data_IF_391244396315
#
_entry.id   IF_391244396315
#
_cell.length_a   1.000
_cell.length_b   1.000
_cell.length_c   1.000
_cell.angle_alpha   90.00
_cell.angle_beta   90.00
_cell.angle_gamma   90.00
#
_symmetry.space_group_name_H-M   'P 1'
#
loop_
_entity.id
_entity.type
_entity.pdbx_description
1 polymer ?
#
# COMPACT_ATOMS: atom_id res chain seq x y z
N UNK A 1 22.66 18.17 22.47
CA UNK A 1 23.86 17.49 21.55
C UNK A 1 25.18 17.22 21.58
N UNK A 2 26.01 16.38 21.36
CA UNK A 2 27.68 15.75 21.82
C UNK A 2 28.44 15.41 20.78
N UNK A 3 27.58 15.12 19.49
CA UNK A 3 27.82 14.58 18.44
C UNK A 3 28.97 15.71 17.86
N UNK A 4 30.05 14.91 17.02
CA UNK A 4 31.48 15.93 16.70
C UNK A 4 31.02 17.03 15.69
N UNK A 5 30.46 16.23 14.82
CA UNK A 5 29.53 17.33 13.59
C UNK A 5 29.03 18.74 14.40
N UNK A 6 28.38 18.74 15.52
CA UNK A 6 27.67 19.83 16.46
C UNK A 6 29.06 20.53 17.04
N UNK A 7 30.37 19.87 17.56
CA UNK A 7 31.06 20.41 18.35
C UNK A 7 32.04 21.35 17.00
N UNK A 8 32.26 20.78 16.15
CA UNK A 8 33.00 21.67 15.16
C UNK A 8 31.69 22.28 14.14
N UNK A 9 30.67 22.71 14.23
CA UNK A 9 29.62 23.79 14.05
C UNK A 9 29.63 22.93 12.77
N UNK A 10 29.30 21.46 12.18
CA UNK A 10 29.61 21.60 10.48
C UNK A 10 27.70 21.19 10.15
N UNK A 11 26.81 21.34 11.40
CA UNK A 11 24.97 21.70 11.30
C UNK A 11 24.55 22.32 12.80
N UNK A 12 24.25 23.21 12.11
CA UNK A 12 23.75 23.69 13.01
C UNK A 12 22.12 24.54 13.29
N UNK A 13 21.10 24.10 12.65
CA UNK A 13 19.83 23.98 12.55
C UNK A 13 19.38 22.75 13.70
N UNK A 14 18.10 22.82 13.95
CA UNK A 14 17.55 21.57 15.24
C UNK A 14 17.65 20.32 14.53
N UNK A 15 17.32 19.12 15.39
CA UNK A 15 17.88 17.57 15.16
C UNK A 15 16.13 17.46 14.92
N UNK A 16 16.31 16.86 13.47
CA UNK A 16 14.69 16.33 12.79
C UNK A 16 14.15 14.99 13.34
N UNK A 17 13.28 15.43 14.51
CA UNK A 17 12.51 14.62 14.63
C UNK A 17 11.45 13.25 14.29
N UNK A 18 11.40 13.69 13.19
CA UNK A 18 10.13 13.30 12.18
C UNK A 18 10.29 11.62 11.99
N UNK A 19 10.98 10.98 11.21
CA UNK A 19 11.60 9.30 11.16
C UNK A 19 11.51 8.79 12.74
N UNK A 20 11.74 9.83 12.98
CA UNK A 20 11.40 9.04 15.15
C UNK A 20 10.22 9.01 15.57
N UNK A 21 9.52 10.23 14.80
CA UNK A 21 7.98 10.12 15.54
C UNK A 21 7.37 8.64 14.52
N UNK A 22 7.95 9.17 13.40
CA UNK A 22 6.87 8.09 11.90
C UNK A 22 7.37 6.67 12.51
N UNK A 23 8.37 6.28 13.26
CA UNK A 23 8.44 4.72 13.44
C UNK A 23 8.27 4.11 14.77
N UNK A 24 7.40 5.07 15.78
CA UNK A 24 6.80 4.96 16.88
C UNK A 24 5.24 5.53 16.42
N UNK A 25 5.18 5.70 15.72
CA UNK A 25 3.44 6.20 15.55
C UNK A 25 2.81 5.32 14.49
N UNK A 26 3.41 5.62 13.34
CA UNK A 26 2.89 5.09 11.78
C UNK A 26 3.28 3.89 11.94
N UNK A 27 4.40 3.10 12.62
CA UNK A 27 5.12 2.08 12.05
C UNK A 27 5.19 0.98 12.48
N UNK A 28 4.77 1.58 14.42
CA UNK A 28 5.15 0.44 15.31
C UNK A 28 3.91 0.40 16.55
N UNK A 29 4.36 1.00 17.56
CA UNK A 29 3.45 1.16 18.68
C UNK A 29 2.07 1.97 18.20
N UNK A 30 2.36 2.89 17.51
CA UNK A 30 0.85 4.09 17.46
C UNK A 30 1.04 5.42 18.75
N UNK A 31 0.08 6.10 18.41
CA UNK A 31 0.06 7.07 19.67
C UNK A 31 -1.11 6.83 20.33
N UNK A 32 -2.20 5.41 20.34
CA UNK A 32 -2.86 5.21 21.32
C UNK A 32 -2.03 4.32 22.50
N UNK A 33 -1.21 3.78 22.01
CA UNK A 33 -0.42 3.03 23.34
C UNK A 33 0.63 4.28 24.10
N UNK A 34 0.57 5.16 23.83
CA UNK A 34 1.29 6.35 24.71
C UNK A 34 2.98 6.91 25.18
N UNK A 35 3.70 6.36 23.65
CA UNK A 35 4.82 6.80 23.92
C UNK A 35 5.15 8.42 24.06
N UNK A 36 6.08 9.15 24.90
CA UNK A 36 6.54 10.65 25.28
C UNK A 36 7.28 10.88 24.64
N UNK A 37 7.58 12.27 24.45
CA UNK A 37 8.48 13.18 23.72
C UNK A 37 9.72 13.04 24.11
N UNK A 38 9.72 12.49 25.55
CA UNK A 38 11.34 11.63 26.24
C UNK A 38 11.68 10.69 24.86
N UNK A 39 10.57 9.74 24.51
CA UNK A 39 11.01 8.49 23.35
C UNK A 39 11.11 8.55 22.28
N UNK A 40 10.63 9.89 22.05
CA UNK A 40 10.71 10.42 20.37
C UNK A 40 12.38 10.82 20.87
N UNK A 41 12.80 11.85 21.15
CA UNK A 41 13.98 12.23 21.36
C UNK A 41 15.17 11.30 21.91
N UNK A 42 15.11 9.96 22.38
CA UNK A 42 15.57 9.26 22.89
C UNK A 42 15.87 7.94 21.11
N UNK A 43 14.66 7.84 20.37
CA UNK A 43 14.90 7.36 19.28
C UNK A 43 15.58 8.22 18.38
N UNK A 44 15.02 9.43 18.13
CA UNK A 44 15.99 10.67 17.35
C UNK A 44 17.41 10.62 17.90
N UNK A 45 17.86 10.51 18.89
CA UNK A 45 19.16 10.25 19.18
C UNK A 45 20.10 9.30 18.57
N UNK A 46 18.80 7.80 18.90
CA UNK A 46 19.42 6.97 18.22
C UNK A 46 19.96 6.68 16.52
N UNK A 47 18.61 7.07 15.90
CA UNK A 47 18.38 7.69 14.24
C UNK A 47 19.96 8.68 14.18
N UNK A 48 20.05 9.51 14.67
CA UNK A 48 20.66 10.84 14.29
C UNK A 48 22.86 9.78 13.74
N UNK A 49 23.34 10.31 12.60
CA UNK A 49 24.24 10.16 11.87
C UNK A 49 23.61 8.70 10.79
N UNK A 50 22.67 8.58 10.75
CA UNK A 50 21.88 7.69 9.52
C UNK A 50 21.52 8.47 8.23
N UNK A 51 21.93 7.85 7.29
CA UNK A 51 21.87 9.04 6.40
C UNK A 51 21.45 7.96 4.90
N UNK A 52 20.83 8.36 4.34
CA UNK A 52 20.62 7.95 2.53
C UNK A 52 21.91 8.61 1.58
N UNK A 53 22.82 7.60 1.50
CA UNK A 53 23.46 7.69 0.56
C UNK A 53 23.17 7.59 -1.30
N UNK A 54 23.38 8.63 -2.00
CA UNK A 54 22.99 7.55 -3.81
C UNK A 54 24.39 7.26 -4.24
N UNK A 55 24.36 5.89 -4.29
CA UNK A 55 25.19 5.04 -5.55
C UNK A 55 24.74 4.37 -6.94
N UNK A 56 24.86 5.63 -7.54
CA UNK A 56 24.54 4.78 -9.17
C UNK A 56 23.00 4.75 -8.80
N UNK A 57 21.60 5.60 -9.02
CA UNK A 57 20.42 5.45 -8.27
C UNK A 57 20.43 4.47 -7.28
N UNK A 58 21.26 3.93 -6.36
CA UNK A 58 20.82 3.15 -5.42
C UNK A 58 20.93 3.52 -4.21
N UNK A 59 20.16 3.61 -3.52
CA UNK A 59 19.97 4.30 -2.44
C UNK A 59 20.30 3.62 -1.07
N UNK A 60 21.18 3.82 -0.42
CA UNK A 60 21.67 3.03 1.16
C UNK A 60 21.96 3.76 1.95
N UNK A 61 21.35 2.71 3.30
CA UNK A 61 21.80 3.71 4.72
C UNK A 61 23.25 3.70 4.64
N UNK A 62 23.44 4.34 5.19
CA UNK A 62 25.12 4.35 6.08
C UNK A 62 24.95 5.47 6.96
N UNK A 63 25.65 4.64 8.08
CA UNK A 63 26.13 5.51 9.16
C UNK A 63 27.34 6.07 8.81
N UNK A 64 27.14 7.48 9.87
CA UNK A 64 28.27 8.39 10.13
C UNK A 64 28.92 8.89 11.24
N UNK A 65 29.40 8.16 12.04
CA UNK A 65 29.66 8.01 13.55
C UNK A 65 30.17 10.02 14.26
N UNK A 66 30.54 10.55 13.37
CA UNK A 66 30.73 12.06 13.21
C UNK A 66 29.48 12.56 13.62
N UNK A 67 28.47 12.31 13.01
CA UNK A 67 27.03 13.08 13.01
C UNK A 67 26.30 12.06 14.21
N UNK A 68 26.56 10.56 14.54
CA UNK A 68 26.01 10.18 15.89
C UNK A 68 25.77 11.14 17.07
N UNK A 69 24.94 10.83 17.84
CA UNK A 69 24.50 11.58 18.99
C UNK A 69 25.08 10.56 19.55
N UNK A 70 26.49 10.61 20.73
CA UNK A 70 26.91 9.48 20.81
C UNK A 70 26.66 9.42 22.51
N UNK A 71 26.43 8.03 23.67
CA UNK A 71 26.25 7.82 24.46
C UNK A 71 24.89 6.37 24.42
N UNK A 72 24.34 6.82 25.79
CA UNK A 72 22.88 6.02 25.99
C UNK A 72 22.18 6.30 25.43
N UNK A 73 21.29 5.91 25.10
CA UNK A 73 19.59 6.68 24.98
C UNK A 73 18.55 5.46 25.27
N UNK A 74 17.24 6.34 25.63
CA UNK A 74 16.40 5.65 26.47
C UNK A 74 14.76 5.28 25.60
N UNK A 75 14.37 4.38 25.13
CA UNK A 75 13.03 4.64 24.34
C UNK A 75 12.13 3.09 24.67
N UNK A 76 10.71 3.95 25.30
CA UNK A 76 10.14 2.92 26.18
C UNK A 76 10.66 2.31 27.71
N UNK A 77 11.57 3.22 28.25
CA UNK A 77 11.85 2.70 29.24
C UNK A 77 13.41 1.66 29.21
N UNK A 78 13.82 1.36 27.85
CA UNK A 78 14.86 0.48 27.65
C UNK A 78 16.18 1.14 27.21
N UNK A 79 16.98 0.97 28.31
CA UNK A 79 18.39 1.85 27.15
C UNK A 79 19.22 0.96 26.72
N UNK A 80 19.83 1.94 25.54
CA UNK A 80 20.32 1.23 24.27
C UNK A 80 21.64 1.73 24.53
N UNK A 81 22.71 1.15 24.40
CA UNK A 81 24.08 1.41 24.64
C UNK A 81 24.74 1.57 23.65
N UNK A 82 25.71 2.81 23.06
CA UNK A 82 26.62 2.61 21.93
C UNK A 82 27.27 1.75 21.71
N UNK A 83 27.25 1.15 20.79
CA UNK A 83 28.48 0.44 20.60
C UNK A 83 29.71 0.81 19.87
N UNK A 84 30.99 0.51 20.02
CA UNK A 84 31.97 1.29 19.25
C UNK A 84 31.79 1.73 17.89
N UNK A 85 30.81 1.65 17.49
CA UNK A 85 30.50 1.55 16.11
C UNK A 85 29.11 2.68 15.68
N UNK A 86 28.31 3.06 17.08
CA UNK A 86 27.09 3.01 16.84
C UNK A 86 26.02 2.71 16.02
N UNK A 87 25.56 1.94 15.05
CA UNK A 87 25.48 0.85 14.29
C UNK A 87 24.36 -0.09 14.67
N UNK A 88 25.05 -0.43 16.04
CA UNK A 88 23.86 -1.90 16.74
C UNK A 88 22.61 -1.02 17.06
N UNK A 89 22.55 0.12 17.81
CA UNK A 89 21.57 0.78 18.52
C UNK A 89 20.06 0.53 17.91
N UNK A 90 19.80 1.67 16.58
CA UNK A 90 18.83 1.01 15.82
C UNK A 90 18.63 0.05 15.62
N UNK A 91 19.20 -1.03 15.10
CA UNK A 91 19.07 -2.28 15.22
C UNK A 91 18.39 -3.23 16.55
N UNK A 92 19.09 -3.07 17.85
CA UNK A 92 18.51 -3.62 19.24
C UNK A 92 16.95 -2.59 19.07
N UNK A 93 17.01 -1.26 19.08
CA UNK A 93 15.86 -1.13 19.21
C UNK A 93 14.47 -1.14 18.09
N UNK A 94 14.89 -1.47 17.26
CA UNK A 94 13.89 -1.98 16.19
C UNK A 94 13.48 -3.40 16.20
N UNK A 95 14.28 -3.92 16.91
CA UNK A 95 14.01 -5.66 17.50
C UNK A 95 12.98 -5.90 18.30
N UNK A 96 13.31 -4.60 19.42
CA UNK A 96 12.50 -4.89 20.60
C UNK A 96 11.03 -4.15 20.64
N UNK A 97 11.20 -2.94 19.24
CA UNK A 97 9.83 -2.71 18.68
C UNK A 97 8.93 -3.58 18.27
N UNK A 98 9.37 -4.70 17.21
CA UNK A 98 8.90 -5.28 16.63
C UNK A 98 8.03 -6.83 17.34
N UNK A 99 8.73 -7.13 18.96
CA UNK A 99 8.26 -7.84 19.01
C UNK A 99 7.04 -7.39 20.70
N UNK A 100 6.63 -6.09 20.50
CA UNK A 100 5.73 -5.17 21.34
C UNK A 100 4.45 -5.86 20.53
N UNK A 101 3.40 -6.64 21.96
CA UNK A 101 2.14 -6.63 21.50
C UNK A 101 0.92 -5.58 20.36
N UNK A 102 1.59 -4.14 20.98
CA UNK A 102 1.28 -2.82 20.18
C UNK A 102 1.36 -3.21 18.57
N UNK A 103 2.62 -3.01 17.98
CA UNK A 103 3.13 -3.31 17.28
C UNK A 103 2.57 -4.48 16.09
N UNK A 104 2.36 -5.80 16.84
CA UNK A 104 1.70 -6.97 16.52
C UNK A 104 0.18 -6.31 16.23
N UNK A 105 -0.74 -5.45 16.96
CA UNK A 105 -1.97 -5.32 16.71
C UNK A 105 -1.94 -4.69 15.63
N UNK A 106 -1.19 -3.39 15.52
CA UNK A 106 -1.11 -2.30 14.73
C UNK A 106 -1.00 -2.80 13.42
N UNK A 107 0.38 -3.94 13.09
CA UNK A 107 0.37 -4.08 11.65
C UNK A 107 -0.54 -5.59 10.94
N UNK A 108 -1.12 -6.23 11.97
CA UNK A 108 -2.35 -6.71 12.12
C UNK A 108 -3.72 -5.84 11.95
N UNK A 109 -3.89 -5.16 12.14
CA UNK A 109 -5.04 -4.13 11.93
C UNK A 109 -4.74 -3.68 10.51
N UNK A 110 -3.47 -3.16 9.84
CA UNK A 110 -3.40 -3.00 8.79
C UNK A 110 -3.74 -3.77 7.88
N UNK A 111 -3.45 -5.17 7.62
CA UNK A 111 -3.23 -6.19 7.16
C UNK A 111 -4.73 -6.57 6.85
N UNK A 112 -5.57 -6.30 7.81
CA UNK A 112 -7.07 -7.11 8.03
C UNK A 112 -7.69 -6.14 7.07
N UNK A 113 -7.37 -4.47 7.48
CA UNK A 113 -7.85 -3.06 6.43
C UNK A 113 -7.63 -3.11 5.25
N UNK A 114 -6.66 -3.43 5.00
CA UNK A 114 -6.11 -3.41 3.22
C UNK A 114 -7.12 -4.99 2.63
N UNK A 115 -6.86 -6.27 3.24
CA UNK A 115 -7.48 -7.42 2.91
C UNK A 115 -8.94 -7.50 2.55
N UNK A 116 -9.21 -7.05 4.14
CA UNK A 116 -10.84 -7.30 4.72
C UNK A 116 -11.73 -6.21 4.55
N UNK A 117 -11.77 -5.37 5.15
CA UNK A 117 -12.76 -4.10 5.03
C UNK A 117 -12.29 -3.11 5.75
N UNK A 118 -12.84 -2.08 5.58
CA UNK A 118 -12.09 -0.64 5.88
C UNK A 118 -12.01 -0.64 7.50
N UNK A 119 -13.58 -1.55 7.89
CA UNK A 119 -13.31 -1.55 9.44
C UNK A 119 -13.06 -2.91 9.58
N UNK A 120 -12.09 -3.05 9.76
CA UNK A 120 -12.24 -4.99 10.14
C UNK A 120 -12.90 -5.29 11.34
N UNK A 121 -12.85 -6.50 11.35
CA UNK A 121 -13.68 -7.22 12.68
C UNK A 121 -12.55 -7.43 13.55
N UNK A 122 -12.52 -6.97 14.90
CA UNK A 122 -11.54 -6.81 15.84
C UNK A 122 -11.10 -8.66 16.35
N UNK A 123 -12.14 -9.28 15.93
CA UNK A 123 -11.62 -10.53 16.42
C UNK A 123 -10.62 -10.78 15.54
N UNK A 124 -10.79 -10.94 14.24
CA UNK A 124 -9.75 -11.03 13.31
C UNK A 124 -8.32 -10.74 13.09
N UNK A 125 -8.70 -9.30 14.01
CA UNK A 125 -6.94 -8.30 14.16
C UNK A 125 -6.38 -9.35 15.26
N UNK A 126 -7.70 -9.14 16.24
CA UNK A 126 -6.57 -10.22 17.25
C UNK A 126 -6.35 -11.66 17.06
N UNK A 127 -6.89 -12.05 16.46
CA UNK A 127 -6.57 -13.84 15.87
C UNK A 127 -5.20 -13.75 15.03
N UNK A 128 -4.87 -12.35 14.33
CA UNK A 128 -3.69 -12.25 13.68
C UNK A 128 -2.72 -11.66 13.76
N UNK A 129 -3.05 -10.80 15.39
CA UNK A 129 -2.25 -9.99 16.09
C UNK A 129 -1.04 -11.25 16.87
N UNK A 130 -2.50 -12.17 17.50
CA UNK A 130 -1.95 -13.41 18.31
C UNK A 130 -0.67 -14.42 17.44
N UNK A 131 -1.04 -14.42 16.21
CA UNK A 131 -0.07 -15.25 14.74
C UNK A 131 1.11 -14.35 15.00
N UNK A 132 1.11 -13.36 15.20
CA UNK A 132 2.16 -12.40 14.92
C UNK A 132 3.33 -12.74 16.04
N UNK A 133 2.75 -12.62 16.88
CA UNK A 133 3.30 -12.78 18.46
C UNK A 133 3.89 -13.83 18.20
N UNK A 134 3.55 -15.39 18.27
CA UNK A 134 3.84 -16.52 18.17
C UNK A 134 4.92 -16.72 17.71
N UNK A 135 5.50 -16.07 16.18
CA UNK A 135 5.92 -16.11 15.14
C UNK A 135 6.99 -14.69 15.19
N UNK A 136 6.88 -13.96 16.12
CA UNK A 136 7.91 -12.68 16.80
C UNK A 136 7.73 -11.73 15.15
N UNK A 137 6.48 -11.08 14.58
CA UNK A 137 6.30 -10.80 13.25
C UNK A 137 7.05 -11.68 12.20
N UNK A 138 7.30 -12.99 11.70
CA UNK A 138 7.56 -13.33 10.74
C UNK A 138 6.41 -13.42 9.37
N UNK A 139 6.60 -12.07 8.86
CA UNK A 139 5.43 -12.19 7.55
C UNK A 139 4.66 -13.38 6.82
N UNK A 140 6.08 -14.55 6.58
CA UNK A 140 5.17 -15.46 5.62
C UNK A 140 4.29 -16.33 6.74
N UNK A 141 4.58 -16.71 8.04
CA UNK A 141 3.58 -16.81 9.06
C UNK A 141 2.06 -16.01 9.40
N UNK A 142 2.19 -14.84 9.27
CA UNK A 142 0.99 -13.53 9.49
C UNK A 142 0.41 -13.52 8.20
N UNK A 143 0.98 -13.91 6.93
CA UNK A 143 0.09 -13.51 5.65
C UNK A 143 -0.90 -15.52 5.54
N UNK A 144 0.01 -16.43 5.95
CA UNK A 144 -0.65 -17.66 5.96
C UNK A 144 -1.79 -17.41 7.21
N UNK A 145 -1.66 -16.94 8.10
CA UNK A 145 -2.88 -16.64 9.01
C UNK A 145 -3.91 -16.16 8.64
N UNK A 146 -3.48 -14.78 7.91
CA UNK A 146 -4.23 -14.18 7.27
C UNK A 146 -5.10 -14.51 6.09
N UNK A 147 -4.61 -15.52 5.33
CA UNK A 147 -5.26 -15.92 4.10
C UNK A 147 -6.10 -17.59 4.95
N UNK A 148 -6.19 -18.02 6.18
CA UNK A 148 -7.01 -18.79 6.71
C UNK A 148 -7.88 -18.06 7.60
N UNK A 149 -8.13 -16.71 7.59
CA UNK A 149 -9.18 -15.58 8.18
C UNK A 149 -9.85 -15.33 6.70
N UNK A 150 -9.29 -15.29 5.86
CA UNK A 150 -9.92 -15.05 4.43
C UNK A 150 -11.03 -15.90 4.05
N UNK A 151 -10.44 -17.07 4.20
CA UNK A 151 -11.23 -18.22 3.35
C UNK A 151 -12.78 -18.86 4.76
N UNK A 152 -12.96 -17.85 5.72
CA UNK A 152 -13.58 -18.14 6.60
C UNK A 152 -15.31 -17.14 6.63
N UNK A 153 -14.79 -16.57 5.37
CA UNK A 153 -15.53 -15.16 4.86
C UNK A 153 -16.27 -15.38 3.63
N UNK A 154 -17.64 -14.85 4.25
CA UNK A 154 -18.53 -14.97 2.95
C UNK A 154 -18.57 -13.91 1.47
N UNK A 155 -17.11 -13.45 1.51
CA UNK A 155 -16.85 -12.78 0.47
C UNK A 155 -17.69 -11.81 -0.08
N UNK A 156 -18.38 -10.90 0.09
CA UNK A 156 -19.19 -9.95 -0.16
C UNK A 156 -18.71 -8.68 -0.72
N UNK A 157 -18.11 -9.06 -1.17
CA UNK A 157 -17.33 -7.62 -2.32
C UNK A 157 -17.72 -6.36 -1.41
N UNK A 158 -17.60 -6.39 -0.34
CA UNK A 158 -17.31 -5.07 0.85
C UNK A 158 -16.15 -4.04 0.93
N UNK A 159 -14.83 -5.02 -0.01
CA UNK A 159 -13.79 -3.93 0.57
C UNK A 159 -13.32 -2.92 -0.89
N UNK A 160 -13.62 -1.78 -0.91
CA UNK A 160 -13.05 -1.03 -2.10
C UNK A 160 -11.83 -1.31 -2.71
N UNK A 161 -11.38 -1.68 -3.89
CA UNK A 161 -10.07 -1.87 -4.46
C UNK A 161 -9.71 -0.62 -4.77
N UNK A 162 -7.96 -0.13 -4.27
CA UNK A 162 -7.61 0.92 -4.67
C UNK A 162 -7.14 0.73 -6.16
N UNK A 163 -6.94 1.89 -6.48
CA UNK A 163 -6.62 1.72 -8.05
C UNK A 163 -5.32 0.55 -8.56
N UNK A 164 -4.45 0.41 -7.72
CA UNK A 164 -3.34 -0.64 -7.68
C UNK A 164 -4.52 -2.32 -8.06
N UNK A 165 -4.77 -2.72 -6.62
CA UNK A 165 -5.42 -4.17 -7.36
C UNK A 165 -6.13 -4.05 -8.29
N UNK A 166 -7.02 -2.85 -8.50
CA UNK A 166 -8.17 -2.93 -9.12
C UNK A 166 -7.48 -2.54 -10.68
N UNK A 167 -6.35 -1.71 -11.17
CA UNK A 167 -5.81 -2.07 -12.39
C UNK A 167 -5.00 -3.60 -12.44
N UNK A 168 -4.64 -4.35 -11.92
CA UNK A 168 -3.93 -5.04 -11.84
C UNK A 168 -5.48 -6.19 -12.58
N UNK A 169 -6.34 -6.49 -11.37
CA UNK A 169 -7.75 -7.30 -11.56
C UNK A 169 -8.62 -7.27 -12.78
N UNK A 170 -8.29 -5.45 -13.65
CA UNK A 170 -8.92 -5.54 -14.88
C UNK A 170 -7.84 -5.95 -16.17
N UNK A 171 -6.13 -5.88 -15.64
CA UNK A 171 -5.49 -6.32 -17.04
C UNK A 171 -5.51 -7.98 -17.17
N UNK A 172 -5.80 -8.52 -16.18
CA UNK A 172 -5.56 -10.32 -15.92
C UNK A 172 -7.07 -10.31 -16.00
N UNK A 173 -8.10 -10.09 -15.77
CA UNK A 173 -9.68 -10.46 -16.29
C UNK A 173 -9.41 -10.54 -17.90
N UNK A 174 -8.88 -9.63 -18.74
CA UNK A 174 -9.08 -9.63 -19.86
C UNK A 174 -7.87 -9.94 -20.76
N UNK A 175 -6.87 -10.27 -19.99
CA UNK A 175 -5.40 -10.87 -20.30
C UNK A 175 -4.48 -9.89 -20.88
N UNK A 176 -4.61 -9.02 -21.27
CA UNK A 176 -3.85 -7.39 -21.53
C UNK A 176 -2.82 -6.54 -20.56
N UNK A 177 -1.84 -6.77 -21.71
CA UNK A 177 -0.43 -6.10 -20.74
C UNK A 177 -0.19 -4.97 -21.33
N UNK A 178 0.51 -4.07 -20.52
CA UNK A 178 1.25 -3.02 -21.17
C UNK A 178 2.36 -3.53 -22.35
N UNK A 179 2.78 -2.24 -23.29
CA UNK A 179 2.03 -1.40 -23.43
C UNK A 179 0.83 -1.33 -24.36
N UNK A 180 -0.07 -1.09 -23.32
CA UNK A 180 -1.43 -1.09 -24.50
C UNK A 180 -1.50 0.37 -25.21
N UNK A 181 -1.45 -0.52 -26.46
CA UNK A 181 -1.23 0.04 -28.23
C UNK A 181 -2.87 1.62 -28.09
N UNK A 182 -2.14 2.27 -27.49
CA UNK A 182 -2.90 3.96 -27.61
C UNK A 182 -3.57 3.90 -28.86
N UNK A 183 -4.87 3.91 -28.97
CA UNK A 183 -5.44 4.46 -30.43
C UNK A 183 -4.94 6.29 -29.89
N UNK A 184 -4.82 6.48 -31.10
CA UNK A 184 -4.94 8.16 -30.87
C UNK A 184 -6.26 8.75 -30.64
N UNK A 185 -6.75 8.94 -29.67
CA UNK A 185 -8.00 9.35 -29.19
C UNK A 185 -8.19 10.49 -29.45
N UNK A 186 -8.27 11.78 -30.33
CA UNK A 186 -8.14 12.99 -30.69
C UNK A 186 -8.42 13.75 -29.40
N UNK A 187 -9.29 13.57 -28.73
CA UNK A 187 -10.27 14.19 -27.48
C UNK A 187 -10.06 14.14 -25.72
N UNK A 188 -8.90 13.54 -25.43
CA UNK A 188 -8.72 12.43 -24.51
C UNK A 188 -6.79 13.01 -24.44
N UNK A 189 -6.76 13.64 -23.47
CA UNK A 189 -4.95 14.29 -23.61
C UNK A 189 -4.19 12.78 -22.82
N UNK A 190 -3.00 12.81 -23.34
CA UNK A 190 -2.04 11.53 -23.47
C UNK A 190 -2.13 10.84 -22.32
N UNK A 191 -3.03 9.83 -21.88
CA UNK A 191 -2.83 8.69 -20.60
C UNK A 191 -1.85 8.04 -20.74
N UNK A 192 -1.00 7.72 -19.97
CA UNK A 192 0.27 7.17 -20.50
C UNK A 192 0.42 5.70 -19.83
N UNK A 193 -0.19 4.91 -21.14
CA UNK A 193 0.40 3.02 -21.15
C UNK A 193 1.59 2.51 -20.82
N UNK A 194 2.01 3.02 -20.80
CA UNK A 194 3.64 2.21 -21.47
C UNK A 194 3.98 1.02 -20.34
N UNK A 195 3.73 1.45 -19.05
CA UNK A 195 3.98 0.08 -18.01
C UNK A 195 3.32 -0.01 -16.74
N UNK A 196 3.24 -0.67 -15.55
CA UNK A 196 1.82 -0.20 -14.45
C UNK A 196 2.51 1.17 -13.49
N UNK A 197 3.63 1.58 -14.00
CA UNK A 197 4.02 2.89 -13.31
C UNK A 197 3.26 4.07 -13.64
N UNK A 198 3.03 4.04 -14.85
CA UNK A 198 2.80 5.31 -15.58
C UNK A 198 1.05 4.99 -15.32
N UNK A 199 0.39 3.85 -15.56
CA UNK A 199 -0.99 3.03 -15.43
C UNK A 199 -1.06 4.30 -13.81
N UNK A 200 -0.85 3.67 -12.92
CA UNK A 200 -0.82 3.91 -11.78
C UNK A 200 -0.91 5.47 -11.07
N UNK A 201 0.05 6.07 -12.14
CA UNK A 201 0.41 7.55 -11.98
C UNK A 201 -0.53 8.16 -12.39
N UNK A 202 -1.47 7.25 -13.40
CA UNK A 202 -2.59 8.47 -14.06
C UNK A 202 -4.09 7.74 -13.49
N UNK A 203 -4.06 6.97 -12.58
CA UNK A 203 -5.20 6.47 -11.78
C UNK A 203 -4.87 7.11 -10.19
N UNK A 204 -3.59 7.66 -10.18
CA UNK A 204 -3.67 8.66 -8.87
C UNK A 204 -3.11 8.38 -7.66
N UNK A 205 -2.41 6.67 -7.94
CA UNK A 205 -1.47 6.14 -7.19
C UNK A 205 -0.06 5.80 -7.71
N UNK A 206 0.75 6.83 -7.27
CA UNK A 206 2.27 6.07 -8.03
C UNK A 206 2.65 5.35 -6.48
N UNK A 207 3.68 4.37 -6.44
CA UNK A 207 4.30 3.88 -5.96
C UNK A 207 5.73 4.61 -5.68
N UNK A 208 5.83 4.59 -4.10
CA UNK A 208 6.79 5.53 -3.48
C UNK A 208 6.65 7.52 -3.75
N UNK A 209 5.68 7.88 -3.99
CA UNK A 209 5.10 8.94 -4.42
C UNK A 209 3.79 8.98 -3.63
N UNK A 210 3.65 8.80 -2.49
CA UNK A 210 2.35 8.83 -1.76
C UNK A 210 3.04 10.19 -0.94
N UNK A 211 2.08 11.27 -0.60
CA UNK A 211 2.03 12.54 -0.37
C UNK A 211 2.65 12.34 1.20
N UNK A 212 2.97 11.92 1.80
CA UNK A 212 2.59 11.96 3.70
C UNK A 212 3.23 10.30 3.68
N UNK A 213 4.18 10.26 4.76
CA UNK A 213 4.44 9.21 5.49
C UNK A 213 3.72 7.88 5.76
N UNK A 214 2.61 8.19 6.15
CA UNK A 214 1.54 7.19 6.39
C UNK A 214 1.30 6.40 4.80
N UNK A 215 1.85 6.43 4.26
CA UNK A 215 1.48 6.36 3.00
C UNK A 215 -0.19 6.19 1.95
N UNK A 216 -0.39 5.55 1.25
CA UNK A 216 -1.68 5.69 0.29
C UNK A 216 -2.70 5.25 1.53
N UNK A 217 -3.74 5.85 0.93
CA UNK A 217 -5.05 5.67 2.09
C UNK A 217 -5.48 3.84 1.77
N UNK A 218 -5.91 3.41 2.78
CA UNK A 218 -6.67 2.10 2.71
C UNK A 218 -8.17 2.13 2.98
N UNK A 219 -9.13 3.24 2.26
CA UNK A 219 -10.20 3.35 3.25
C UNK A 219 -10.87 3.84 1.43
N UNK A 220 -11.97 3.44 1.50
CA UNK A 220 -13.39 3.49 0.10
C UNK A 220 -13.15 5.00 -0.03
N UNK A 221 -13.51 5.86 0.96
CA UNK A 221 -13.82 7.43 1.16
C UNK A 221 -12.83 8.21 0.15
N UNK A 222 -11.42 8.04 0.27
CA UNK A 222 -10.05 8.51 -0.36
C UNK A 222 -10.12 8.15 -1.64
N UNK A 223 -10.65 7.21 -2.03
CA UNK A 223 -10.73 6.45 -3.48
C UNK A 223 -12.12 6.62 -4.36
N UNK A 224 -13.00 7.03 -3.53
CA UNK A 224 -14.44 6.97 -4.55
C UNK A 224 -14.86 8.53 -4.61
N UNK A 225 -14.20 8.85 -5.25
CA UNK A 225 -13.95 10.43 -5.53
C UNK A 225 -14.54 11.00 -7.39
N UNK A 226 -15.42 11.90 -7.48
CA UNK A 226 -15.65 11.82 -8.88
C UNK A 226 -14.17 12.09 -9.75
N UNK A 227 -13.21 12.77 -9.45
CA UNK A 227 -11.71 12.60 -10.41
C UNK A 227 -11.52 10.94 -10.28
N UNK A 228 -11.39 10.23 -9.29
CA UNK A 228 -11.03 8.82 -9.26
C UNK A 228 -11.80 7.64 -10.25
N UNK A 229 -13.10 7.76 -9.98
CA UNK A 229 -14.06 7.12 -11.14
C UNK A 229 -13.85 7.87 -12.50
N UNK A 230 -13.70 9.47 -12.98
CA UNK A 230 -13.58 9.38 -13.89
C UNK A 230 -12.28 8.82 -14.30
N UNK A 231 -10.83 8.56 -13.77
CA UNK A 231 -9.37 8.34 -13.94
C UNK A 231 -10.10 6.49 -14.63
N UNK A 232 -10.63 5.86 -13.99
CA UNK A 232 -11.07 4.58 -13.70
C UNK A 232 -11.47 4.25 -15.10
N UNK A 233 -13.13 4.95 -15.40
CA UNK A 233 -13.64 5.63 -16.55
C UNK A 233 -12.97 5.38 -17.60
N UNK A 234 -12.07 6.08 -18.00
CA UNK A 234 -10.84 6.86 -18.92
C UNK A 234 -10.07 5.53 -19.02
N UNK A 235 -9.83 4.75 -17.99
CA UNK A 235 -8.59 3.37 -18.42
C UNK A 235 -9.12 2.30 -18.63
N UNK A 236 -10.56 1.78 -18.54
CA UNK A 236 -11.65 0.94 -18.64
C UNK A 236 -11.79 1.20 -20.16
N UNK A 237 -12.09 2.49 -20.57
CA UNK A 237 -12.05 2.72 -22.48
C UNK A 237 -11.07 1.95 -22.99
N UNK A 238 -10.00 2.50 -22.39
CA UNK A 238 -8.59 2.38 -23.53
C UNK A 238 -8.42 0.93 -23.73
N UNK A 239 -8.96 -0.33 -21.99
CA UNK A 239 -8.97 -1.63 -22.62
C UNK A 239 -9.75 -1.77 -23.18
N UNK A 240 -11.08 -1.10 -23.35
CA UNK A 240 -12.11 -1.87 -23.97
C UNK A 240 -11.95 -1.08 -25.56
N UNK A 241 -11.23 -0.16 -25.76
CA UNK A 241 -10.54 -0.38 -27.48
C UNK A 241 -9.17 -0.90 -27.93
N UNK A 242 -8.77 -1.69 -27.06
CA UNK A 242 -7.71 -2.26 -27.27
C UNK A 242 -7.69 -3.80 -28.37
N UNK A 243 -6.82 -3.99 -29.51
CA UNK A 243 -6.87 -5.08 -30.32
C UNK A 243 -6.50 -6.58 -29.53
N UNK A 244 -5.82 -6.22 -28.51
CA UNK A 244 -4.54 -7.20 -28.04
C UNK A 244 -4.84 -8.34 -27.13
N UNK A 245 -6.33 -8.54 -27.25
CA UNK A 245 -6.70 -9.56 -26.05
C UNK A 245 -6.38 -10.64 -26.92
N UNK A 246 -5.53 -11.56 -25.70
CA UNK A 246 -5.08 -12.53 -25.70
C UNK A 246 -6.11 -14.09 -25.64
N UNK A 247 -6.75 -13.94 -24.94
CA UNK A 247 -8.04 -14.88 -24.41
C UNK A 247 -9.43 -15.25 -25.23
N UNK A 248 -9.38 -16.32 -25.80
CA UNK A 248 -10.79 -17.00 -26.32
C UNK A 248 -11.74 -16.39 -26.13
N UNK A 249 -11.96 -16.08 -24.63
CA UNK A 249 -13.46 -15.48 -24.09
C UNK A 249 -13.51 -13.73 -24.51
N UNK A 250 -12.19 -13.34 -24.75
CA UNK A 250 -11.77 -12.21 -24.90
C UNK A 250 -12.51 -12.03 -26.50
N UNK A 251 -11.99 -12.41 -27.44
CA UNK A 251 -12.64 -12.67 -28.49
C UNK A 251 -13.81 -12.78 -28.80
N UNK A 252 -14.51 -13.40 -27.96
CA UNK A 252 -16.05 -13.54 -28.04
C UNK A 252 -16.87 -12.32 -27.22
N UNK A 253 -16.68 -12.21 -26.24
CA UNK A 253 -17.16 -10.55 -25.87
C UNK A 253 -17.05 -9.56 -26.75
N UNK A 254 -15.88 -9.67 -28.12
CA UNK A 254 -15.38 -8.37 -28.52
C UNK A 254 -16.46 -8.28 -29.82
N UNK A 255 -16.58 -10.14 -30.04
CA UNK A 255 -17.88 -9.84 -31.02
C UNK A 255 -18.79 -9.86 -30.84
N UNK A 256 -19.47 -10.31 -29.42
CA UNK A 256 -21.05 -10.99 -29.26
C UNK A 256 -21.17 -9.87 -27.92
N UNK A 257 -20.31 -9.24 -27.50
CA UNK A 257 -20.64 -8.64 -25.97
C UNK A 257 -20.54 -10.18 -25.29
N UNK A 258 -21.20 -9.13 -23.65
CA UNK A 258 -21.50 -10.05 -22.81
C UNK A 258 -22.17 -11.32 -22.78
N UNK A 259 -22.16 -12.41 -22.67
CA UNK A 259 -23.62 -13.34 -22.36
C UNK A 259 -23.50 -13.56 -20.91
N UNK A 260 -24.56 -14.19 -20.51
CA UNK A 260 -24.84 -14.63 -18.86
C UNK A 260 -23.79 -15.57 -18.48
N UNK A 261 -23.17 -16.38 -18.89
CA UNK A 261 -22.15 -17.75 -18.73
C UNK A 261 -20.89 -16.54 -18.13
N UNK A 262 -20.38 -15.60 -19.26
CA UNK A 262 -19.72 -15.18 -19.03
C UNK A 262 -19.60 -14.02 -17.92
N UNK A 263 -20.76 -13.08 -17.42
CA UNK A 263 -21.43 -12.52 -16.02
C UNK A 263 -20.86 -13.29 -14.98
N UNK A 264 -21.92 -14.67 -14.89
CA UNK A 264 -21.85 -15.69 -13.75
C UNK A 264 -20.67 -15.61 -13.94
N UNK A 265 -19.55 -15.43 -13.79
CA UNK A 265 -18.27 -15.51 -13.94
C UNK A 265 -17.30 -14.34 -12.98
N UNK A 266 -18.12 -13.30 -12.72
CA UNK A 266 -17.73 -12.08 -11.97
C UNK A 266 -18.77 -11.75 -10.62
N UNK A 267 -19.70 -13.10 -10.15
CA UNK A 267 -20.46 -12.74 -9.15
C UNK A 267 -20.74 -11.63 -8.80
N UNK A 268 -22.01 -10.79 -9.93
CA UNK A 268 -22.17 -9.53 -9.91
C UNK A 268 -23.55 -9.68 -9.48
N UNK A 269 -24.15 -8.40 -8.91
CA UNK A 269 -25.31 -8.33 -8.37
C UNK A 269 -26.10 -8.38 -9.37
N UNK A 270 -27.55 -8.78 -9.44
CA UNK A 270 -28.86 -8.24 -10.82
C UNK A 270 -28.50 -7.18 -10.97
N UNK A 271 -28.47 -6.31 -10.52
CA UNK A 271 -28.08 -4.83 -10.78
C UNK A 271 -26.90 -4.67 -11.89
N UNK A 272 -25.79 -5.29 -11.48
CA UNK A 272 -25.01 -4.92 -12.42
C UNK A 272 -24.25 -6.43 -13.29
N UNK A 273 -25.12 -6.57 -13.43
CA UNK A 273 -25.67 -8.06 -14.56
C UNK A 273 -26.23 -6.95 -15.65
N UNK A 274 -27.21 -6.52 -15.06
CA UNK A 274 -28.50 -5.44 -16.18
C UNK A 274 -27.72 -4.31 -16.74
N UNK A 275 -26.85 -3.79 -15.67
CA UNK A 275 -26.36 -2.65 -15.95
C UNK A 275 -25.15 -2.89 -17.72
N UNK A 276 -24.62 -4.10 -17.06
CA UNK A 276 -23.49 -4.57 -18.00
C UNK A 276 -24.16 -4.73 -19.25
N UNK A 277 -25.05 -6.05 -19.49
CA UNK A 277 -25.72 -6.56 -20.19
C UNK A 277 -26.61 -5.51 -21.25
N UNK A 278 -26.65 -3.85 -21.04
CA UNK A 278 -28.12 -3.67 -21.61
C UNK A 278 -26.79 -2.96 -22.74
N UNK A 279 -28.00 -2.49 -24.03
CA UNK A 279 -27.80 -2.78 -25.74
C UNK A 279 -26.88 -1.69 -26.36
N UNK A 280 -25.68 -1.17 -25.17
CA UNK A 280 -24.80 -0.86 -25.77
C UNK A 280 -23.12 -1.30 -26.38
N UNK A 281 -22.46 -0.76 -27.08
CA UNK A 281 -21.59 -1.50 -28.08
C UNK A 281 -20.82 -1.86 -27.21
N UNK A 282 -19.62 -3.30 -27.33
CA UNK A 282 -18.97 -4.12 -26.32
C UNK A 282 -18.23 -3.27 -25.35
N UNK A 283 -17.40 -2.09 -26.36
CA UNK A 283 -16.62 -1.65 -25.76
C UNK A 283 -17.28 -1.01 -24.19
N UNK A 284 -17.93 -0.22 -24.36
CA UNK A 284 -18.95 0.19 -23.19
C UNK A 284 -19.49 -0.86 -22.08
N UNK A 285 -19.73 -1.83 -22.38
CA UNK A 285 -19.97 -2.67 -21.40
C UNK A 285 -18.36 -3.13 -20.56
N UNK A 286 -17.60 -3.43 -21.35
CA UNK A 286 -16.12 -3.50 -20.65
C UNK A 286 -15.79 -2.42 -19.63
N UNK A 287 -16.40 -0.91 -19.99
CA UNK A 287 -16.54 -0.08 -19.00
C UNK A 287 -17.37 0.09 -17.95
N UNK A 288 -18.26 -0.11 -18.28
CA UNK A 288 -19.73 -0.76 -17.61
C UNK A 288 -19.60 -1.67 -16.49
N UNK A 289 -18.26 -3.17 -16.51
CA UNK A 289 -18.19 -4.02 -15.94
C UNK A 289 -17.35 -3.76 -15.13
N UNK A 290 -16.06 -3.24 -15.25
CA UNK A 290 -14.69 -2.92 -14.85
C UNK A 290 -14.65 -1.51 -13.44
N UNK A 291 -16.66 -0.67 -14.14
CA UNK A 291 -16.84 0.23 -12.98
C UNK A 291 -17.91 -0.17 -12.57
N UNK A 292 -18.37 -1.15 -12.34
CA UNK A 292 -19.47 -1.80 -11.69
C UNK A 292 -19.29 -1.52 -10.34
N UNK A 293 -20.06 -1.46 -9.15
CA UNK A 293 -20.19 -1.81 -7.98
C UNK A 293 -19.36 -2.57 -7.52
N UNK A 294 -19.92 -3.66 -8.18
CA UNK A 294 -19.68 -5.48 -7.50
C UNK A 294 -17.66 -5.53 -7.83
N UNK A 295 -17.63 -5.06 -9.14
CA UNK A 295 -16.07 -5.25 -9.59
C UNK A 295 -15.57 -4.45 -9.12
N UNK A 296 -15.40 -3.33 -8.92
CA UNK A 296 -15.27 -2.17 -7.92
C UNK A 296 -14.38 -2.89 -6.71
N UNK A 297 -15.11 -3.77 -5.91
CA UNK A 297 -14.98 -4.49 -4.66
C UNK A 297 -14.20 -5.84 -4.93
N UNK A 298 -13.67 -6.44 -3.54
CA UNK A 298 -13.50 -7.67 -3.35
C UNK A 298 -13.91 -7.86 -2.07
#
# INVERSE_FOLDING_TARGET
>A
DKSKARKQKWTTNGTNENLARETLELFTVTPINGYTQEDVNGMTNILTGWRVKDWDNVYKAQFVEDYHQPGTHEVLGKKYKSSKTGTRQLKDVVEDLIVLEDTARHVSFRLCQHFISDEPNPKHVQQLSAIYMNHKGQLAAVYLGLLDILQTLDHKQDKFLNPEVWAYQSLKTFNVSPPLGVPKVPSYGRFKLKNMDSILRELGLMHGEAAQPNGWAEVEEDWLSNEYLDRRVKFSALIGATSNYKSDICTSIIQNGFNSTDLDRFNLSQYSQTFVSDSRPFQSQIVALLCSPDFLRS
#
